data_IF_689835657940
#
_entry.id   IF_689835657940
#
_cell.length_a   1.000
_cell.length_b   1.000
_cell.length_c   1.000
_cell.angle_alpha   90.00
_cell.angle_beta   90.00
_cell.angle_gamma   90.00
#
_symmetry.space_group_name_H-M   'P 1'
#
loop_
_entity.id
_entity.type
_entity.pdbx_description
1 polymer ?
#
# COMPACT_ATOMS: atom_id res chain seq x y z
N UNK A 1 3.31 -11.27 14.36
CA UNK A 1 4.33 -10.39 15.01
C UNK A 1 5.51 -10.55 14.14
N UNK A 2 5.79 -9.64 13.32
CA UNK A 2 7.16 -9.79 12.63
C UNK A 2 8.52 -9.06 13.88
N UNK A 3 9.61 -9.53 13.73
CA UNK A 3 10.62 -9.41 14.80
C UNK A 3 11.14 -8.59 14.06
N UNK A 4 11.56 -7.29 15.21
CA UNK A 4 11.95 -5.76 15.00
C UNK A 4 13.71 -6.48 14.02
N UNK A 5 13.79 -6.35 13.05
CA UNK A 5 15.46 -6.43 12.32
C UNK A 5 16.56 -5.69 13.20
N UNK A 6 16.93 -6.87 13.24
CA UNK A 6 18.22 -6.12 14.66
C UNK A 6 18.78 -5.18 14.26
N UNK A 7 19.23 -4.50 12.87
CA UNK A 7 20.66 -3.75 12.27
C UNK A 7 19.94 -3.20 11.10
N UNK A 8 18.86 -3.05 10.44
CA UNK A 8 19.19 -2.68 9.12
C UNK A 8 17.95 -1.60 8.85
N UNK A 9 18.42 -0.73 7.79
CA UNK A 9 17.89 0.50 6.97
C UNK A 9 16.32 0.43 6.91
N UNK A 10 15.44 -0.18 7.44
CA UNK A 10 14.17 -0.23 7.51
C UNK A 10 13.42 0.92 8.27
N UNK A 11 11.98 1.61 8.04
CA UNK A 11 11.59 2.55 8.52
C UNK A 11 10.32 1.88 8.99
N UNK A 12 9.81 1.80 10.15
CA UNK A 12 8.65 2.01 10.39
C UNK A 12 7.52 3.07 9.79
N UNK A 13 6.28 2.19 9.37
CA UNK A 13 5.29 3.04 8.29
C UNK A 13 4.42 2.86 8.88
N UNK A 14 4.20 1.63 9.86
CA UNK A 14 2.43 1.51 10.24
C UNK A 14 3.26 1.13 11.68
N UNK A 15 1.94 0.52 12.44
CA UNK A 15 2.14 -0.38 13.93
C UNK A 15 2.30 -2.05 13.35
N UNK A 16 3.73 -2.12 13.14
CA UNK A 16 3.87 -3.66 12.76
C UNK A 16 3.98 -3.49 11.45
N UNK A 17 4.30 -2.74 10.42
CA UNK A 17 4.77 -2.73 8.94
C UNK A 17 5.81 -1.93 8.66
N UNK A 18 7.09 -2.21 8.28
CA UNK A 18 8.52 -1.65 7.63
C UNK A 18 8.61 -1.73 6.32
N UNK A 19 9.04 -0.70 6.05
CA UNK A 19 9.28 -0.20 4.31
C UNK A 19 10.78 -0.49 4.42
N UNK A 20 11.76 -0.93 3.73
CA UNK A 20 12.97 -0.64 3.46
C UNK A 20 13.26 -0.34 1.92
N UNK A 21 14.41 -0.14 1.60
CA UNK A 21 15.28 -0.15 0.46
C UNK A 21 16.53 -0.32 0.45
N UNK A 22 17.07 -0.76 1.47
CA UNK A 22 18.20 -2.14 1.75
C UNK A 22 18.47 -3.00 0.91
N UNK A 23 19.63 -2.86 -0.20
CA UNK A 23 19.92 -3.86 -1.22
C UNK A 23 20.75 -4.68 -0.51
N UNK A 24 21.33 -5.18 0.47
CA UNK A 24 21.08 -5.91 1.35
C UNK A 24 19.81 -7.18 1.98
N UNK A 25 19.12 -6.63 2.23
CA UNK A 25 17.82 -6.90 1.88
C UNK A 25 17.23 -7.77 1.03
N UNK A 26 17.33 -6.58 -0.12
CA UNK A 26 17.19 -7.60 -1.12
C UNK A 26 17.98 -8.90 -1.46
N UNK A 27 19.16 -8.75 -1.18
CA UNK A 27 20.25 -9.61 -1.64
C UNK A 27 19.70 -10.98 -0.88
N UNK A 28 19.37 -10.45 0.41
CA UNK A 28 18.63 -11.75 1.26
C UNK A 28 17.64 -12.23 0.61
N UNK A 29 16.52 -11.48 -0.05
CA UNK A 29 15.34 -12.26 -0.33
C UNK A 29 15.88 -12.92 -1.51
N UNK A 30 16.59 -13.07 -2.30
CA UNK A 30 17.29 -13.42 -3.46
C UNK A 30 17.49 -14.77 -3.29
N UNK A 31 18.92 -14.54 -2.51
CA UNK A 31 19.19 -15.50 -2.09
C UNK A 31 18.93 -17.01 -1.05
N UNK A 32 17.63 -16.16 -0.55
CA UNK A 32 17.65 -17.33 0.37
C UNK A 32 15.74 -17.06 0.76
N UNK A 33 14.59 -17.65 1.06
CA UNK A 33 13.45 -18.28 1.61
C UNK A 33 13.90 -16.52 1.77
N UNK A 34 12.16 -15.62 1.60
CA UNK A 34 12.09 -14.79 1.92
C UNK A 34 11.15 -14.56 3.30
N UNK A 35 11.35 -13.85 4.40
CA UNK A 35 10.57 -13.99 5.60
C UNK A 35 9.15 -13.99 5.29
N UNK A 36 8.35 -14.83 5.97
CA UNK A 36 6.86 -14.37 5.78
C UNK A 36 6.36 -12.89 5.44
N UNK A 37 4.91 -13.00 5.00
CA UNK A 37 4.64 -11.84 4.64
C UNK A 37 5.84 -10.70 4.10
N UNK A 38 6.59 -11.17 3.23
CA UNK A 38 7.26 -10.22 3.12
C UNK A 38 7.04 -9.64 1.24
N UNK A 39 6.80 -8.47 1.02
CA UNK A 39 6.38 -7.59 -0.15
C UNK A 39 7.68 -7.02 -1.40
N UNK A 40 7.82 -7.54 -2.39
CA UNK A 40 8.83 -6.35 -2.81
C UNK A 40 8.20 -5.11 -3.77
N UNK A 41 8.50 -4.16 -3.72
CA UNK A 41 7.44 -3.02 -4.96
C UNK A 41 8.30 -2.66 -5.13
N UNK A 42 8.05 -1.76 -6.77
CA UNK A 42 9.06 -1.32 -7.50
C UNK A 42 8.68 0.12 -8.34
N UNK A 43 8.98 1.39 -7.70
CA UNK A 43 8.76 2.49 -7.71
C UNK A 43 8.14 3.04 -6.72
N UNK A 44 7.38 4.15 -6.78
CA UNK A 44 6.33 4.77 -5.88
C UNK A 44 5.05 5.53 -6.19
N UNK A 45 4.35 5.74 -5.98
CA UNK A 45 3.77 6.93 -6.26
C UNK A 45 4.23 7.86 -5.09
N UNK A 46 4.43 9.67 -5.43
CA UNK A 46 4.42 10.47 -5.18
C UNK A 46 3.94 11.88 -5.20
N UNK A 47 3.79 12.20 -4.28
CA UNK A 47 2.73 14.14 -4.29
C UNK A 47 3.59 15.13 -4.61
N UNK A 48 3.13 15.99 -5.06
CA UNK A 48 3.52 17.60 -4.62
C UNK A 48 2.75 18.05 -3.88
N UNK A 49 3.45 19.13 -3.58
CA UNK A 49 2.76 20.21 -2.04
C UNK A 49 1.31 20.50 -2.51
N UNK A 50 0.27 19.44 -0.87
CA UNK A 50 -0.53 19.67 -1.19
C UNK A 50 -1.35 19.38 -2.29
N UNK A 51 -1.14 18.33 -3.20
CA UNK A 51 -1.44 17.72 -4.23
C UNK A 51 -2.41 16.04 -3.63
N UNK A 52 -2.03 15.59 -2.45
CA UNK A 52 -2.82 15.02 -2.23
C UNK A 52 -4.28 15.64 -1.64
N UNK A 53 -4.00 16.41 -0.71
CA UNK A 53 -5.69 17.12 -0.10
C UNK A 53 -6.70 17.69 -1.37
N UNK A 54 -6.02 17.98 -2.36
CA UNK A 54 -6.66 18.26 -3.35
C UNK A 54 -7.24 17.04 -3.82
N UNK A 55 -6.53 16.47 -4.36
CA UNK A 55 -7.07 14.76 -4.76
C UNK A 55 -7.90 14.35 -4.02
N UNK A 56 -7.61 14.27 -2.71
CA UNK A 56 -8.78 13.71 -1.60
C UNK A 56 -10.23 14.57 -1.49
N UNK A 57 -10.16 15.98 -1.50
CA UNK A 57 -11.12 17.26 -1.65
C UNK A 57 -11.84 17.09 -2.76
N UNK A 58 -11.49 16.63 -3.83
CA UNK A 58 -12.53 16.20 -5.11
C UNK A 58 -12.78 14.77 -4.96
N UNK A 59 -12.78 13.99 -4.40
CA UNK A 59 -13.45 12.66 -4.20
C UNK A 59 -12.35 11.75 -5.20
N UNK A 60 -11.65 12.13 -5.53
CA UNK A 60 -10.45 11.42 -6.76
C UNK A 60 -9.81 10.33 -6.11
N UNK A 61 -10.03 10.22 -4.64
CA UNK A 61 -9.36 8.50 -3.66
C UNK A 61 -10.39 8.21 -2.70
N UNK A 62 -10.58 7.30 -2.52
CA UNK A 62 -10.92 6.50 -1.89
C UNK A 62 -10.10 6.09 -0.78
N UNK A 63 -10.39 6.33 0.76
CA UNK A 63 -9.74 5.89 1.63
C UNK A 63 -9.93 4.30 2.78
N UNK A 64 -9.20 3.64 3.00
CA UNK A 64 -9.61 2.40 3.95
C UNK A 64 -8.62 2.63 4.93
N UNK A 65 -9.32 1.59 6.07
CA UNK A 65 -8.20 1.59 7.09
C UNK A 65 -7.75 0.09 6.21
N UNK A 66 -6.00 -0.03 7.18
CA UNK A 66 -4.61 -0.29 7.63
C UNK A 66 -5.52 -2.36 7.37
N UNK A 67 -5.26 -3.00 6.19
CA UNK A 67 -5.71 -4.37 6.27
C UNK A 67 -4.76 -5.14 5.78
N UNK A 68 -3.54 -6.08 7.24
CA UNK A 68 -2.53 -6.80 6.55
C UNK A 68 -2.50 -7.75 6.00
N UNK A 69 -3.76 -8.58 5.49
CA UNK A 69 -4.84 -9.77 5.00
C UNK A 69 -4.68 -9.17 3.22
N UNK A 70 -5.08 -7.65 3.18
CA UNK A 70 -5.09 -7.04 1.91
C UNK A 70 -3.57 -7.08 1.00
N UNK A 71 -2.61 -6.62 2.78
CA UNK A 71 -1.36 -6.34 1.82
C UNK A 71 -0.32 -7.17 1.34
N UNK A 72 -0.59 -8.26 2.11
CA UNK A 72 0.51 -9.39 2.67
C UNK A 72 0.07 -10.61 1.88
N UNK A 73 -1.45 -10.84 2.08
CA UNK A 73 -1.80 -12.23 1.55
C UNK A 73 -3.03 -12.27 0.33
N UNK A 74 -3.31 -11.00 -0.04
CA UNK A 74 -4.06 -10.94 -1.58
C UNK A 74 -3.36 -10.39 -2.42
N UNK A 75 -3.48 -11.58 -3.36
CA UNK A 75 -3.23 -11.02 -5.26
C UNK A 75 -3.05 -9.62 -5.73
N UNK A 76 -2.02 -9.24 -6.13
CA UNK A 76 -2.40 -8.05 -6.48
C UNK A 76 -3.82 -7.98 -7.61
N UNK A 77 -4.02 -8.79 -8.36
CA UNK A 77 -4.77 -8.45 -9.28
C UNK A 77 -6.12 -8.07 -8.43
N UNK A 78 -6.52 -8.56 -7.30
CA UNK A 78 -7.58 -9.00 -6.64
C UNK A 78 -7.82 -8.00 -5.31
N UNK A 79 -6.49 -7.32 -4.88
CA UNK A 79 -6.51 -5.80 -3.83
C UNK A 79 -7.22 -4.98 -4.34
N UNK A 80 -7.65 -4.76 -5.23
CA UNK A 80 -8.72 -3.54 -5.51
C UNK A 80 -10.20 -3.86 -5.16
N UNK A 81 -10.55 -5.32 -5.70
CA UNK A 81 -12.11 -5.33 -5.59
C UNK A 81 -12.31 -5.95 -4.15
N UNK A 82 -11.08 -6.58 -3.47
CA UNK A 82 -11.33 -6.74 -2.13
C UNK A 82 -11.03 -5.61 -1.54
N UNK A 83 -10.25 -4.60 -1.38
CA UNK A 83 -10.77 -3.19 -1.01
C UNK A 83 -11.90 -2.29 -1.04
N UNK A 84 -12.57 -1.99 -1.77
CA UNK A 84 -13.75 -1.80 -2.20
C UNK A 84 -14.81 -2.13 -2.06
N UNK A 85 -14.61 -3.75 -1.57
CA UNK A 85 -15.87 -4.35 -1.15
C UNK A 85 -15.98 -4.29 0.44
N UNK A 86 -14.89 -4.48 0.67
CA UNK A 86 -14.43 -4.17 2.12
C UNK A 86 -14.69 -2.87 2.98
N UNK A 87 -14.71 -1.80 1.77
CA UNK A 87 -15.41 -0.30 2.10
C UNK A 87 -16.78 -0.49 2.16
N UNK A 88 -17.77 -1.59 1.74
CA UNK A 88 -19.13 -1.68 1.76
C UNK A 88 -19.44 -1.53 0.70
N UNK A 89 -18.27 -0.80 -0.53
CA UNK A 89 -18.74 -0.22 -2.12
C UNK A 89 -18.91 -1.46 -3.06
N UNK A 90 -19.53 -1.68 -3.99
CA UNK A 90 -19.45 -2.08 -5.01
C UNK A 90 -18.83 -1.58 -6.03
N UNK A 91 -17.48 -1.92 -6.75
CA UNK A 91 -16.32 -1.70 -7.75
C UNK A 91 -17.22 -1.30 -9.03
N UNK A 92 -18.32 -1.84 -8.85
CA UNK A 92 -19.56 -1.85 -10.56
C UNK A 92 -20.13 -0.50 -10.33
N UNK A 93 -19.67 0.04 -9.45
CA UNK A 93 -21.11 0.93 -9.04
C UNK A 93 -20.17 2.69 -8.60
N UNK A 94 -18.64 2.21 -8.80
CA UNK A 94 -18.11 3.79 -8.61
C UNK A 94 -17.97 4.29 -10.04
N UNK A 95 -18.37 5.84 -9.88
CA UNK A 95 -18.20 6.63 -10.99
C UNK A 95 -17.02 7.42 -10.52
N UNK A 96 -16.37 7.90 -11.72
CA UNK A 96 -15.45 9.05 -11.31
C UNK A 96 -16.43 10.28 -11.22
N UNK A 97 -15.64 10.57 -9.88
CA UNK A 97 -16.01 12.36 -9.87
C UNK A 97 -15.81 13.49 -11.28
N UNK A 98 -16.98 13.79 -11.92
CA UNK A 98 -16.49 14.64 -12.94
C UNK A 98 -15.80 15.89 -12.39
N UNK A 99 -14.94 16.55 -12.58
CA UNK A 99 -14.15 17.49 -12.74
C UNK A 99 -15.25 19.03 -12.99
N UNK A 100 -16.14 19.19 -11.83
CA UNK A 100 -17.06 20.90 -11.97
C UNK A 100 -15.87 21.88 -12.16
N UNK A 101 -15.31 22.04 -13.84
CA UNK A 101 -14.53 23.41 -13.44
C UNK A 101 -15.61 24.53 -13.29
N UNK A 102 -15.07 25.09 -12.45
CA UNK A 102 -15.21 27.10 -12.09
C UNK A 102 -14.77 27.84 -11.70
#
# INVERSE_FOLDING_TARGET
>A
MGSEPADVEAVQVCDGIFLSASSELLRNLIEGPPPPRTRLLTGYAGWDAGQLEAELATSAWLNADIDLDVIFETHPSDMWDTVIRRLGADPALLKTGGASVH
#
